data_IF_245441450869
#
_entry.id   IF_245441450869
#
_cell.length_a   1.000
_cell.length_b   1.000
_cell.length_c   1.000
_cell.angle_alpha   90.00
_cell.angle_beta   90.00
_cell.angle_gamma   90.00
#
_symmetry.space_group_name_H-M   'P 1'
#
loop_
_entity.id
_entity.type
_entity.pdbx_description
1 polymer ?
#
# COMPACT_ATOMS: atom_id res chain seq x y z
N UNK A 1 25.30 2.12 -8.18
CA UNK A 1 26.26 2.57 -7.71
C UNK A 1 27.42 1.93 -8.29
N UNK A 2 28.29 2.03 -9.22
CA UNK A 2 30.18 1.89 -9.01
C UNK A 2 30.90 2.22 -9.34
N UNK A 3 31.92 2.06 -9.26
CA UNK A 3 33.45 2.72 -9.36
C UNK A 3 33.48 3.77 -10.58
N UNK A 4 32.70 3.83 -11.27
CA UNK A 4 32.45 4.50 -13.05
C UNK A 4 31.76 5.42 -12.46
N UNK A 5 30.85 5.75 -12.19
CA UNK A 5 29.81 6.41 -11.68
C UNK A 5 28.42 6.06 -11.50
N UNK A 6 27.30 6.68 -11.14
CA UNK A 6 26.20 6.42 -10.52
C UNK A 6 24.88 6.89 -11.71
N UNK A 7 23.81 5.85 -11.67
CA UNK A 7 22.88 6.34 -12.05
C UNK A 7 21.28 6.32 -11.31
N UNK A 8 20.59 7.24 -11.21
CA UNK A 8 19.19 7.60 -10.49
C UNK A 8 18.05 7.33 -11.21
N UNK A 9 17.34 6.36 -11.15
CA UNK A 9 16.29 5.80 -11.61
C UNK A 9 14.75 5.63 -10.74
N UNK A 10 14.11 5.71 -11.41
CA UNK A 10 11.92 4.96 -10.63
C UNK A 10 12.35 3.87 -11.69
N UNK A 11 10.98 3.23 -10.83
CA UNK A 11 10.64 2.35 -11.48
C UNK A 11 8.55 1.82 -11.05
N UNK A 12 8.00 2.45 -11.51
CA UNK A 12 6.36 2.39 -11.53
C UNK A 12 5.79 1.53 -12.36
N UNK A 13 5.77 0.15 -11.67
CA UNK A 13 4.99 -0.98 -12.00
C UNK A 13 6.03 -1.54 -13.79
N UNK A 14 5.72 -1.17 -14.99
CA UNK A 14 6.67 -1.59 -16.22
C UNK A 14 7.34 -0.73 -16.65
N UNK A 15 6.95 0.81 -16.22
CA UNK A 15 7.85 1.74 -16.47
C UNK A 15 9.22 2.36 -16.02
N UNK A 16 10.27 1.95 -16.92
CA UNK A 16 11.58 3.01 -16.76
C UNK A 16 11.87 4.31 -16.55
N UNK A 17 12.15 4.85 -15.43
CA UNK A 17 12.37 6.21 -15.72
C UNK A 17 13.57 6.56 -15.01
N UNK A 18 14.63 7.02 -16.19
CA UNK A 18 16.16 7.67 -15.75
C UNK A 18 16.23 8.97 -15.54
N UNK A 19 16.22 9.34 -14.31
CA UNK A 19 16.17 10.75 -13.75
C UNK A 19 17.80 11.06 -14.00
N UNK A 20 18.78 10.71 -13.15
CA UNK A 20 19.84 11.36 -13.76
C UNK A 20 21.35 10.80 -13.59
N UNK A 21 21.81 10.35 -14.28
CA UNK A 21 22.97 9.69 -14.30
C UNK A 21 24.39 10.33 -14.49
N UNK A 22 25.58 10.42 -13.68
CA UNK A 22 26.70 11.41 -13.69
C UNK A 22 27.98 10.20 -13.78
N UNK A 23 28.94 10.05 -14.46
CA UNK A 23 30.17 9.32 -14.80
C UNK A 23 31.35 10.08 -13.60
N UNK A 24 32.17 9.21 -12.79
CA UNK A 24 33.44 9.40 -11.78
C UNK A 24 34.39 8.92 -12.02
N UNK A 25 35.71 9.45 -12.61
CA UNK A 25 36.95 8.73 -12.55
C UNK A 25 37.45 8.82 -11.00
N UNK A 26 37.35 7.65 -10.49
CA UNK A 26 38.28 6.90 -9.55
C UNK A 26 39.86 6.48 -9.54
N UNK A 27 40.24 7.30 -9.11
CA UNK A 27 41.76 6.54 -8.66
C UNK A 27 41.91 4.93 -8.30
N UNK A 28 42.65 4.29 -9.36
CA UNK A 28 42.89 2.96 -9.55
C UNK A 28 43.62 2.67 -8.41
N UNK A 29 43.45 1.27 -7.50
CA UNK A 29 44.16 0.88 -6.71
C UNK A 29 46.11 0.87 -7.11
N UNK A 30 46.93 1.00 -6.57
CA UNK A 30 47.81 0.89 -7.34
C UNK A 30 48.45 -0.17 -6.41
N UNK A 31 49.48 -1.11 -7.35
CA UNK A 31 49.95 -2.67 -6.78
C UNK A 31 51.56 -2.63 -6.14
N UNK A 32 51.94 -1.02 -6.91
CA UNK A 32 53.64 -1.06 -6.83
C UNK A 32 53.77 -0.16 -5.36
N UNK A 33 54.82 -1.01 -4.77
CA UNK A 33 55.03 0.11 -3.10
C UNK A 33 55.37 0.91 -3.23
N UNK A 34 56.06 1.60 -2.33
CA UNK A 34 57.10 2.93 -2.37
C UNK A 34 56.53 3.96 -1.36
N UNK A 35 57.73 4.74 -0.78
CA UNK A 35 57.00 5.73 0.04
C UNK A 35 55.72 6.72 0.28
N UNK A 36 55.68 7.09 -1.55
CA UNK A 36 54.68 7.63 -1.59
C UNK A 36 52.84 6.77 -1.48
N UNK A 37 53.38 5.84 -1.42
CA UNK A 37 51.89 5.03 -1.90
C UNK A 37 50.78 5.25 -0.77
N UNK A 38 51.75 5.53 0.63
CA UNK A 38 50.34 5.40 1.90
C UNK A 38 49.59 6.81 1.27
N UNK A 39 50.44 7.61 1.08
CA UNK A 39 49.53 9.02 0.45
C UNK A 39 48.69 8.96 -0.66
N UNK A 40 49.19 8.03 -1.79
CA UNK A 40 48.28 7.78 -2.60
C UNK A 40 46.59 6.94 -2.26
N UNK A 41 47.39 6.09 -1.10
CA UNK A 41 45.77 5.19 -0.91
C UNK A 41 45.15 6.52 -0.01
N UNK A 42 45.71 7.63 0.80
CA UNK A 42 44.36 8.26 1.14
C UNK A 42 43.68 9.23 0.25
N UNK A 43 44.73 10.21 -0.59
CA UNK A 43 43.82 10.40 -1.80
C UNK A 43 42.57 9.81 -2.61
N UNK A 44 42.91 8.39 -2.82
CA UNK A 44 41.59 7.09 -3.29
C UNK A 44 40.98 6.92 -2.12
N UNK A 45 40.85 7.09 -0.64
CA UNK A 45 39.99 7.11 0.17
C UNK A 45 38.98 8.47 0.37
N UNK A 46 39.68 10.00 0.17
CA UNK A 46 39.05 11.05 0.08
C UNK A 46 38.85 11.10 -1.36
N UNK A 47 38.81 10.59 -2.41
CA UNK A 47 38.02 10.62 -3.78
C UNK A 47 36.61 9.76 -3.17
N UNK A 48 37.22 8.49 -2.77
CA UNK A 48 35.76 8.10 -2.64
C UNK A 48 35.09 8.13 -1.62
N UNK A 49 35.16 9.29 -0.59
CA UNK A 49 34.22 9.50 0.32
C UNK A 49 33.33 11.04 -0.39
N UNK A 50 34.45 11.48 -0.93
CA UNK A 50 33.46 12.96 -1.70
C UNK A 50 32.49 12.28 -2.91
N UNK A 51 32.99 11.25 -3.38
CA UNK A 51 32.21 10.29 -4.36
C UNK A 51 30.43 10.22 -3.97
N UNK A 52 30.56 8.74 -2.52
CA UNK A 52 29.93 9.10 -1.71
C UNK A 52 28.78 10.07 -1.39
N UNK A 53 29.47 11.07 -1.13
CA UNK A 53 28.43 12.53 -0.55
C UNK A 53 28.16 12.72 -1.55
N UNK A 54 28.64 13.17 -3.18
CA UNK A 54 27.97 13.49 -4.17
C UNK A 54 26.86 13.20 -4.73
N UNK A 55 26.71 11.80 -4.56
CA UNK A 55 25.28 10.41 -4.80
C UNK A 55 24.74 10.60 -3.98
N UNK A 56 24.93 11.22 -2.30
CA UNK A 56 23.89 11.20 -1.18
C UNK A 56 23.30 12.25 -1.40
N UNK A 57 23.96 13.42 -1.76
CA UNK A 57 23.45 15.00 -2.11
C UNK A 57 22.81 14.88 -3.55
N UNK A 58 22.80 14.05 -4.29
CA UNK A 58 22.20 13.49 -5.76
C UNK A 58 20.44 12.90 -5.60
N UNK A 59 21.01 12.18 -4.50
CA UNK A 59 19.71 11.46 -4.00
C UNK A 59 18.74 12.29 -3.42
N UNK A 60 18.86 13.32 -2.47
CA UNK A 60 18.05 13.98 -1.86
C UNK A 60 17.52 15.34 -2.92
N UNK A 61 18.08 15.50 -3.97
CA UNK A 61 17.73 16.30 -4.84
C UNK A 61 16.51 15.68 -5.95
N UNK A 62 16.74 14.47 -6.15
CA UNK A 62 15.88 13.58 -6.84
C UNK A 62 15.02 12.85 -6.22
N UNK A 63 15.10 12.52 -4.91
CA UNK A 63 13.91 11.37 -4.61
C UNK A 63 13.25 12.23 -2.84
N UNK A 64 13.72 13.87 -2.79
CA UNK A 64 13.04 14.40 -2.08
C UNK A 64 12.15 15.60 -2.52
N UNK A 65 10.85 16.07 -2.64
CA UNK A 65 10.01 16.77 -2.85
C UNK A 65 8.98 17.56 -1.35
N UNK A 66 9.21 18.86 -1.44
CA UNK A 66 8.24 19.13 -0.04
C UNK A 66 8.75 18.66 1.22
N UNK A 67 9.67 18.52 1.28
CA UNK A 67 10.36 17.54 2.53
C UNK A 67 9.70 15.83 2.67
N UNK A 68 9.06 15.47 1.42
CA UNK A 68 8.60 14.01 1.72
C UNK A 68 9.10 12.95 0.81
N UNK A 69 9.65 12.42 1.09
CA UNK A 69 10.23 11.24 0.10
C UNK A 69 9.22 10.99 -0.97
N UNK A 70 9.28 10.89 -2.05
CA UNK A 70 8.47 10.93 -3.26
C UNK A 70 8.39 9.34 -3.11
N UNK A 71 9.42 8.58 -3.04
CA UNK A 71 9.07 7.28 -3.69
C UNK A 71 9.34 6.11 -2.28
N UNK A 72 8.10 4.49 -2.79
CA UNK A 72 6.88 4.17 -1.38
C UNK A 72 8.61 3.49 -1.08
N UNK A 73 9.94 3.02 -1.75
CA UNK A 73 10.76 2.14 -1.13
C UNK A 73 11.23 2.38 -1.81
N UNK A 74 13.00 2.54 -1.41
CA UNK A 74 14.50 2.45 -2.42
C UNK A 74 15.29 1.19 -2.43
N UNK A 75 15.63 1.21 -3.62
CA UNK A 75 16.86 -0.02 -3.38
C UNK A 75 18.64 0.39 -3.70
N UNK A 76 19.49 -0.16 -3.36
CA UNK A 76 20.50 0.47 -3.40
C UNK A 76 21.43 -0.95 -3.81
N UNK A 77 21.54 -0.83 -5.49
CA UNK A 77 21.99 -1.50 -6.22
C UNK A 77 23.88 -1.24 -6.40
N UNK A 78 24.46 -2.14 -6.74
CA UNK A 78 26.34 -1.59 -7.01
C UNK A 78 26.93 -2.68 -6.80
N UNK A 79 27.78 -2.89 -7.40
CA UNK A 79 29.46 -3.75 -7.49
C UNK A 79 29.93 -3.30 -6.28
N UNK A 80 30.43 -4.12 -5.46
CA UNK A 80 31.33 -4.04 -4.02
C UNK A 80 30.50 -2.66 -3.16
N UNK A 81 31.55 -2.85 -1.96
CA UNK A 81 31.07 -1.99 -1.04
C UNK A 81 30.74 -0.53 -0.89
N UNK A 82 30.95 -0.02 -2.10
CA UNK A 82 30.17 1.29 -2.05
C UNK A 82 28.79 1.69 -1.87
N UNK A 83 27.72 0.43 -1.78
CA UNK A 83 26.63 0.35 -1.16
C UNK A 83 26.53 0.49 -0.40
N UNK A 84 27.42 -0.30 0.83
CA UNK A 84 27.22 -0.34 2.13
C UNK A 84 27.42 0.82 2.78
N UNK A 85 28.95 1.26 2.04
CA UNK A 85 29.33 2.56 2.69
C UNK A 85 28.21 3.62 2.71
N UNK A 86 27.41 3.54 1.38
CA UNK A 86 27.08 4.59 1.52
C UNK A 86 25.45 4.82 2.68
N UNK A 87 24.87 3.38 2.81
CA UNK A 87 23.92 2.97 3.69
C UNK A 87 24.10 3.08 4.87
N UNK A 88 25.76 2.63 5.68
CA UNK A 88 26.03 3.13 6.99
C UNK A 88 26.60 4.64 7.08
N UNK A 89 27.12 5.36 5.99
CA UNK A 89 27.48 6.54 6.09
C UNK A 89 26.85 7.76 7.08
N UNK A 90 26.65 8.32 7.87
CA UNK A 90 26.10 9.46 8.96
C UNK A 90 25.22 10.79 7.13
N UNK A 91 26.35 11.11 6.21
CA UNK A 91 26.18 11.36 5.09
C UNK A 91 24.60 11.24 3.93
N UNK A 92 23.98 10.21 4.29
CA UNK A 92 22.88 9.95 4.27
C UNK A 92 21.50 9.55 4.42
N UNK A 93 20.45 10.80 3.89
CA UNK A 93 19.41 11.05 5.23
C UNK A 93 18.49 10.30 5.35
N UNK A 94 18.42 10.48 6.64
CA UNK A 94 17.83 9.92 7.69
C UNK A 94 16.32 9.24 6.93
N UNK A 95 15.82 10.22 6.28
CA UNK A 95 14.58 9.88 5.45
C UNK A 95 14.74 8.81 4.36
N UNK A 96 15.77 8.79 3.20
CA UNK A 96 15.95 7.78 2.24
C UNK A 96 16.58 6.49 3.33
N UNK A 97 17.27 6.74 4.17
CA UNK A 97 17.73 5.15 4.74
C UNK A 97 16.61 4.65 5.11
N UNK A 98 15.39 5.06 5.96
CA UNK A 98 14.17 4.55 6.66
C UNK A 98 13.33 3.72 5.63
N UNK A 99 13.72 4.29 4.07
CA UNK A 99 12.80 3.48 2.82
C UNK A 99 13.68 2.58 2.28
N UNK A 100 14.93 2.31 2.86
CA UNK A 100 16.01 1.44 2.10
C UNK A 100 14.77 -0.41 2.47
N UNK A 101 14.86 -0.75 1.50
CA UNK A 101 14.31 -1.88 1.66
C UNK A 101 15.10 -2.93 1.14
N UNK A 102 16.01 -2.89 0.47
CA UNK A 102 17.40 -4.20 0.21
C UNK A 102 18.62 -3.28 -0.72
N UNK A 103 19.43 -3.58 -0.55
CA UNK A 103 20.94 -3.70 -0.99
C UNK A 103 21.16 -5.23 -2.17
N UNK A 104 21.03 -4.25 -3.05
CA UNK A 104 21.55 -5.72 -3.94
C UNK A 104 23.14 -5.61 -4.81
N UNK A 105 23.77 -6.25 -4.90
CA UNK A 105 24.85 -6.84 -5.73
C UNK A 105 24.28 -6.84 -7.56
N UNK A 106 24.98 -5.90 -8.64
CA UNK A 106 24.75 -6.28 -9.68
C UNK A 106 26.64 -6.58 -10.29
N UNK A 107 26.51 -7.14 -11.45
CA UNK A 107 27.94 -7.61 -11.98
C UNK A 107 28.36 -6.45 -12.61
N UNK A 108 27.06 -5.24 -13.27
CA UNK A 108 27.62 -4.72 -14.07
C UNK A 108 27.16 -2.77 -13.47
N UNK A 109 27.54 -1.84 -13.83
CA UNK A 109 26.86 -0.72 -13.77
C UNK A 109 26.30 0.03 -14.77
N UNK A 110 25.74 1.21 -14.23
CA UNK A 110 25.07 2.13 -15.43
C UNK A 110 23.36 1.22 -15.84
N UNK A 111 23.00 1.31 -17.27
CA UNK A 111 21.79 1.05 -17.24
C UNK A 111 21.80 -0.39 -17.54
N UNK A 112 22.53 -1.48 -18.17
CA UNK A 112 22.54 -2.50 -18.09
C UNK A 112 22.57 -3.40 -16.54
N UNK A 113 22.95 -2.48 -16.02
CA UNK A 113 23.01 -2.93 -14.48
C UNK A 113 22.15 -2.65 -13.67
N UNK A 114 21.06 -1.69 -14.24
CA UNK A 114 19.79 -1.59 -13.78
C UNK A 114 18.77 -2.43 -14.04
N UNK A 115 18.76 -2.94 -15.23
CA UNK A 115 18.14 -4.13 -15.65
C UNK A 115 17.82 -5.26 -14.52
N UNK A 116 19.26 -5.67 -14.65
CA UNK A 116 20.00 -6.74 -13.93
C UNK A 116 19.32 -6.51 -12.18
N UNK A 117 19.11 -5.27 -11.75
CA UNK A 117 18.76 -4.71 -10.44
C UNK A 117 17.38 -5.11 -10.74
N UNK A 118 16.58 -4.89 -11.45
CA UNK A 118 14.97 -4.84 -11.28
C UNK A 118 14.71 -6.59 -10.95
N UNK A 119 15.33 -7.44 -12.32
CA UNK A 119 15.09 -8.54 -12.55
C UNK A 119 15.04 -9.00 -10.32
N UNK A 120 16.43 -8.83 -10.06
CA UNK A 120 16.63 -9.53 -8.36
C UNK A 120 15.73 -8.95 -7.46
N UNK A 121 15.09 -8.03 -7.95
CA UNK A 121 14.48 -7.36 -6.69
C UNK A 121 12.92 -7.29 -7.09
N UNK A 122 12.76 -8.11 -8.30
CA UNK A 122 11.24 -8.09 -8.18
C UNK A 122 10.25 -9.14 -6.70
N UNK A 123 11.09 -9.78 -6.58
CA UNK A 123 10.66 -10.79 -5.31
C UNK A 123 10.14 -9.53 -3.84
N UNK A 124 11.20 -8.71 -3.88
CA UNK A 124 10.92 -7.76 -2.75
C UNK A 124 10.14 -6.80 -2.66
N UNK A 125 9.77 -6.32 -4.10
CA UNK A 125 8.98 -5.34 -4.24
C UNK A 125 7.33 -5.61 -4.37
N UNK A 126 7.04 -7.30 -4.76
CA UNK A 126 5.88 -7.67 -4.66
C UNK A 126 5.93 -7.74 -2.68
N UNK A 127 6.68 -7.94 -2.08
CA UNK A 127 6.25 -8.17 -0.99
C UNK A 127 6.29 -6.89 0.09
N UNK A 128 6.65 -5.93 -0.19
CA UNK A 128 6.26 -4.30 0.18
C UNK A 128 4.97 -4.09 -0.46
N UNK A 129 4.40 -4.28 -1.87
CA UNK A 129 2.75 -4.13 -1.31
C UNK A 129 2.36 -4.96 -0.21
N UNK A 130 2.45 -6.32 -0.05
CA UNK A 130 1.16 -7.26 0.53
C UNK A 130 1.86 -6.17 2.35
N UNK A 131 3.46 -5.89 2.46
CA UNK A 131 3.23 -5.51 4.19
C UNK A 131 2.34 -3.83 4.16
N UNK A 132 2.85 -3.34 3.42
CA UNK A 132 1.56 -2.09 3.52
C UNK A 132 0.16 -2.87 3.61
N UNK A 133 -0.27 -3.61 3.01
CA UNK A 133 -2.04 -4.13 2.96
C UNK A 133 -2.03 -4.94 4.22
N UNK A 134 -0.88 -5.77 4.65
CA UNK A 134 -1.02 -6.09 6.20
C UNK A 134 -0.63 -5.11 7.55
N UNK A 135 0.17 -4.54 7.24
CA UNK A 135 -0.22 -3.15 8.04
C UNK A 135 -1.43 -2.39 8.50
N UNK A 136 -1.94 -2.14 7.16
CA UNK A 136 -3.43 -0.99 7.01
C UNK A 136 -4.36 -2.39 7.73
N UNK A 137 -4.66 -3.47 7.40
CA UNK A 137 -5.48 -4.34 7.98
C UNK A 137 -5.13 -4.58 9.51
N UNK A 138 -3.78 -4.53 9.93
CA UNK A 138 -3.39 -4.20 11.22
C UNK A 138 -4.18 -3.82 11.95
N UNK A 139 -3.62 -2.08 11.55
CA UNK A 139 -4.12 -1.28 12.14
C UNK A 139 -5.57 -0.99 12.33
N UNK A 140 -6.63 -1.65 11.26
CA UNK A 140 -8.31 -2.06 11.67
C UNK A 140 -8.18 -2.89 12.65
N UNK A 141 -7.68 -3.87 13.14
CA UNK A 141 -7.80 -4.96 14.11
C UNK A 141 -7.48 -4.15 15.62
N UNK A 142 -6.75 -3.05 15.15
CA UNK A 142 -5.82 -2.53 16.71
C UNK A 142 -6.86 -1.54 17.24
N UNK A 143 -7.73 -1.32 15.98
CA UNK A 143 -8.50 -0.28 16.39
C UNK A 143 -10.53 -1.12 16.93
N UNK A 144 -10.21 -2.34 16.35
CA UNK A 144 -11.29 -2.98 16.74
C UNK A 144 -10.61 -3.48 18.84
N UNK A 145 -9.55 -4.24 18.52
CA UNK A 145 -8.99 -5.10 19.88
C UNK A 145 -9.13 -3.77 21.24
N UNK A 146 -8.91 -2.40 20.61
CA UNK A 146 -8.69 -1.35 21.70
C UNK A 146 -10.34 -0.79 21.99
N UNK A 147 -11.38 -1.13 21.42
CA UNK A 147 -12.95 -0.78 21.79
C UNK A 147 -12.95 0.63 21.74
N UNK A 148 -11.94 1.45 20.52
CA UNK A 148 -12.16 3.05 20.37
C UNK A 148 -13.62 3.22 19.79
N UNK A 149 -14.37 2.24 18.91
CA UNK A 149 -15.35 2.51 18.49
C UNK A 149 -15.19 3.21 17.14
N UNK A 150 -13.94 3.31 16.55
CA UNK A 150 -13.78 4.12 15.33
C UNK A 150 -13.62 2.84 14.25
N UNK A 151 -14.34 2.31 13.86
CA UNK A 151 -14.44 1.14 12.90
C UNK A 151 -15.80 1.02 12.48
N UNK A 152 -16.53 0.26 11.19
CA UNK A 152 -17.28 0.27 10.69
C UNK A 152 -17.05 -1.38 10.00
N UNK A 153 -18.29 -1.84 9.33
CA UNK A 153 -18.26 -3.14 8.81
C UNK A 153 -19.64 -3.08 8.39
N UNK A 154 -19.45 -3.29 7.34
CA UNK A 154 -21.16 -3.99 6.24
C UNK A 154 -21.45 -2.20 5.59
N UNK A 155 -22.19 -2.75 4.45
CA UNK A 155 -22.35 -1.53 3.52
C UNK A 155 -23.21 -0.78 4.21
N UNK A 156 -24.84 -0.82 4.92
CA UNK A 156 -25.68 0.29 5.94
C UNK A 156 -24.65 1.02 6.05
N UNK A 157 -23.60 0.73 7.37
CA UNK A 157 -23.27 1.48 8.10
C UNK A 157 -21.98 2.27 7.68
N UNK A 158 -21.25 1.40 6.42
CA UNK A 158 -20.29 1.95 5.31
C UNK A 158 -21.00 3.58 4.78
N UNK A 159 -22.55 3.30 4.35
CA UNK A 159 -22.53 3.94 3.05
C UNK A 159 -23.16 5.69 4.47
N UNK A 160 -23.51 5.42 5.17
CA UNK A 160 -24.40 6.37 6.12
C UNK A 160 -22.72 7.48 7.00
N UNK A 161 -21.58 6.10 7.16
CA UNK A 161 -20.60 7.13 7.72
C UNK A 161 -19.66 7.83 6.46
N UNK A 162 -19.92 7.32 5.32
CA UNK A 162 -19.37 8.22 4.10
C UNK A 162 -20.60 9.49 4.00
N UNK A 163 -21.48 9.33 3.79
CA UNK A 163 -22.29 10.50 4.13
C UNK A 163 -22.14 11.43 4.27
N UNK A 164 -22.03 10.94 5.92
CA UNK A 164 -21.91 12.22 7.36
C UNK A 164 -20.23 12.30 7.39
N UNK A 165 -19.39 12.09 6.25
CA UNK A 165 -17.99 12.04 6.20
C UNK A 165 -17.06 12.08 6.86
N UNK A 166 -17.74 10.89 8.22
CA UNK A 166 -16.47 10.61 9.04
C UNK A 166 -15.76 9.36 9.10
N UNK A 167 -15.61 9.01 7.57
CA UNK A 167 -14.59 7.99 6.76
C UNK A 167 -12.88 8.95 6.78
N UNK A 168 -12.12 8.28 7.41
CA UNK A 168 -10.80 8.27 7.05
C UNK A 168 -10.05 7.44 6.45
N UNK A 169 -10.15 6.32 6.05
CA UNK A 169 -9.25 5.19 5.63
C UNK A 169 -10.55 4.44 5.28
N UNK A 170 -10.81 3.98 3.63
CA UNK A 170 -11.90 3.46 3.20
C UNK A 170 -11.20 2.04 2.66
N UNK A 171 -11.14 0.45 3.43
CA UNK A 171 -10.72 -0.36 3.20
C UNK A 171 -11.64 -1.29 2.14
N UNK A 172 -11.52 -1.39 0.99
CA UNK A 172 -12.54 -2.55 -0.05
C UNK A 172 -11.63 -3.92 -0.60
N UNK A 173 -12.84 -4.72 -0.53
CA UNK A 173 -11.92 -5.27 -1.40
C UNK A 173 -12.12 -5.97 -2.97
N UNK A 174 -11.56 -6.43 -3.85
CA UNK A 174 -11.21 -6.12 -5.19
C UNK A 174 -12.24 -7.09 -5.61
N UNK A 175 -12.51 -8.14 -5.32
CA UNK A 175 -13.67 -9.02 -5.80
C UNK A 175 -15.15 -8.77 -4.83
N UNK A 176 -15.39 -7.58 -4.91
CA UNK A 176 -16.77 -7.45 -4.17
C UNK A 176 -17.79 -7.65 -5.17
N UNK A 177 -18.72 -8.18 -4.93
CA UNK A 177 -20.08 -8.95 -5.54
C UNK A 177 -21.49 -8.26 -5.37
N UNK A 178 -21.01 -6.69 -4.96
CA UNK A 178 -22.27 -5.93 -4.45
C UNK A 178 -22.88 -4.74 -5.93
N UNK A 179 -23.76 -4.81 -5.86
CA UNK A 179 -24.28 -4.45 -6.94
C UNK A 179 -25.45 -3.03 -6.59
N UNK A 180 -24.88 -1.41 -7.01
CA UNK A 180 -26.12 -0.67 -6.28
C UNK A 180 -27.36 -1.06 -7.32
N UNK A 181 -28.56 -1.08 -6.83
CA UNK A 181 -29.74 -0.43 -7.38
C UNK A 181 -30.12 0.40 -7.24
N UNK A 182 -30.85 1.54 -8.42
CA UNK A 182 -31.80 2.55 -7.77
C UNK A 182 -33.11 2.26 -8.33
N UNK A 183 -33.88 1.92 -7.83
CA UNK A 183 -35.00 1.90 -7.86
C UNK A 183 -35.92 3.43 -8.13
N UNK A 184 -37.08 3.33 -9.07
CA UNK A 184 -37.99 4.20 -8.76
C UNK A 184 -39.12 3.56 -8.78
N UNK A 185 -39.99 4.15 -7.58
CA UNK A 185 -41.35 3.83 -7.29
C UNK A 185 -42.32 4.72 -8.64
N UNK A 186 -43.15 4.15 -8.77
CA UNK A 186 -44.42 4.97 -10.15
C UNK A 186 -45.06 5.69 -9.37
N UNK A 187 -45.34 5.01 -8.12
CA UNK A 187 -46.45 5.89 -7.57
C UNK A 187 -46.12 6.92 -6.81
N UNK A 188 -44.75 7.10 -6.16
CA UNK A 188 -44.15 8.03 -5.02
C UNK A 188 -43.41 9.03 -5.64
N UNK A 189 -42.82 8.58 -6.93
CA UNK A 189 -42.00 9.59 -7.70
C UNK A 189 -40.48 9.46 -6.86
N UNK A 190 -40.20 8.96 -5.54
CA UNK A 190 -39.01 8.91 -4.38
C UNK A 190 -38.31 7.58 -5.23
N UNK A 191 -37.19 7.84 -5.16
CA UNK A 191 -35.98 6.71 -5.51
C UNK A 191 -35.19 5.95 -4.17
N UNK A 192 -35.27 4.56 -4.53
CA UNK A 192 -35.40 3.75 -3.31
C UNK A 192 -34.20 3.62 -3.87
N UNK A 193 -32.47 3.33 -3.22
CA UNK A 193 -31.58 3.01 -3.16
C UNK A 193 -30.67 1.46 -2.59
N UNK A 194 -30.97 0.47 -3.33
CA UNK A 194 -30.81 -0.78 -2.77
C UNK A 194 -29.38 -1.64 -3.05
N UNK A 195 -28.23 -2.31 -2.36
CA UNK A 195 -27.46 -2.80 -2.31
C UNK A 195 -27.88 -4.31 -2.30
N UNK A 196 -27.70 -5.09 -3.00
CA UNK A 196 -27.97 -6.14 -3.08
C UNK A 196 -26.56 -7.04 -3.49
N UNK A 197 -26.74 -8.46 -3.41
CA UNK A 197 -25.48 -9.24 -3.49
C UNK A 197 -26.07 -10.38 -4.38
N UNK A 198 -25.08 -11.25 -5.13
CA UNK A 198 -25.80 -12.27 -5.94
C UNK A 198 -26.72 -12.96 -5.88
N UNK A 199 -26.98 -13.45 -4.23
CA UNK A 199 -28.07 -14.64 -4.02
C UNK A 199 -29.07 -13.43 -3.72
N UNK A 200 -29.42 -12.20 -3.37
CA UNK A 200 -30.41 -11.51 -2.93
C UNK A 200 -30.85 -11.07 -4.35
N UNK A 201 -29.96 -10.86 -5.24
CA UNK A 201 -30.11 -10.92 -6.88
C UNK A 201 -31.31 -11.39 -7.18
N UNK A 202 -31.29 -12.83 -6.92
CA UNK A 202 -32.11 -14.17 -7.45
C UNK A 202 -33.71 -13.94 -6.79
N UNK A 203 -33.82 -13.42 -5.27
CA UNK A 203 -35.08 -13.00 -4.60
C UNK A 203 -35.77 -12.17 -5.24
N UNK A 204 -36.80 -12.54 -5.73
CA UNK A 204 -37.69 -11.39 -5.88
C UNK A 204 -38.20 -10.81 -5.15
N UNK A 205 -38.05 -10.86 -4.06
CA UNK A 205 -38.85 -10.23 -2.73
C UNK A 205 -38.26 -8.62 -2.56
N UNK A 206 -37.02 -8.71 -2.90
CA UNK A 206 -36.16 -6.85 -3.04
C UNK A 206 -36.86 -6.45 -4.14
N UNK A 207 -36.88 -6.55 -4.96
CA UNK A 207 -37.79 -5.99 -6.20
C UNK A 207 -39.37 -5.44 -6.18
N UNK A 208 -39.49 -6.01 -5.29
CA UNK A 208 -41.72 -5.38 -4.49
C UNK A 208 -40.69 -4.44 -3.21
N UNK A 209 -41.42 -3.61 -3.45
CA UNK A 209 -42.14 -3.03 -2.46
C UNK A 209 -43.19 -3.20 -1.32
N UNK A 210 -42.23 -2.94 -0.61
CA UNK A 210 -42.86 -3.60 1.12
C UNK A 210 -44.59 -2.82 1.44
N UNK A 211 -44.22 -1.18 1.02
CA UNK A 211 -45.67 -1.10 1.06
C UNK A 211 -46.81 -1.12 0.02
N UNK A 212 -46.59 -0.93 -0.77
CA UNK A 212 -47.64 -0.95 -2.06
C UNK A 212 -47.44 -2.22 -2.93
N UNK A 213 -46.89 -3.52 -2.71
CA UNK A 213 -46.98 -4.44 -3.16
C UNK A 213 -46.88 -4.47 -4.66
N UNK A 214 -45.87 -3.33 -5.46
CA UNK A 214 -45.84 -2.91 -7.01
C UNK A 214 -44.70 -3.31 -6.99
N UNK A 215 -43.91 -3.69 -7.59
CA UNK A 215 -42.65 -4.17 -8.91
C UNK A 215 -42.22 -2.85 -8.87
N UNK A 216 -40.48 -2.73 -8.37
CA UNK A 216 -39.93 -1.77 -8.75
C UNK A 216 -39.33 -1.50 -10.19
N UNK A 217 -39.11 -0.12 -10.75
CA UNK A 217 -38.43 -0.38 -11.90
C UNK A 217 -37.20 0.33 -11.97
N UNK A 218 -36.45 -1.00 -11.73
CA UNK A 218 -34.63 -0.31 -12.10
C UNK A 218 -34.33 0.53 -12.88
N UNK A 219 -33.94 1.64 -12.40
CA UNK A 219 -33.16 2.62 -13.54
C UNK A 219 -31.79 2.25 -13.47
N UNK A 220 -31.18 2.59 -13.13
CA UNK A 220 -29.66 2.32 -13.25
C UNK A 220 -29.18 1.12 -12.03
N UNK A 221 -28.20 0.44 -12.65
CA UNK A 221 -27.46 -0.97 -12.16
C UNK A 221 -26.03 -0.59 -12.53
N UNK A 222 -25.11 -0.44 -11.37
CA UNK A 222 -24.43 0.00 -10.95
C UNK A 222 -22.98 -0.61 -10.03
N UNK A 223 -21.81 -1.06 -10.00
CA UNK A 223 -21.22 -2.11 -9.24
C UNK A 223 -21.23 -1.03 -7.85
N UNK A 224 -20.93 -1.44 -6.46
CA UNK A 224 -20.94 -0.28 -5.67
C UNK A 224 -19.04 0.18 -5.81
N UNK A 225 -18.21 -0.44 -6.24
CA UNK A 225 -16.95 -0.50 -6.43
C UNK A 225 -17.10 0.87 -7.57
N UNK A 226 -17.51 0.97 -8.82
CA UNK A 226 -17.64 1.93 -10.05
C UNK A 226 -18.24 3.13 -9.02
N UNK A 227 -19.93 2.46 -8.17
CA UNK A 227 -20.19 3.90 -7.74
C UNK A 227 -19.66 4.42 -7.04
N UNK A 228 -18.57 3.93 -6.15
CA UNK A 228 -17.24 4.57 -5.24
C UNK A 228 -16.05 5.14 -5.44
N UNK A 229 -16.01 5.11 -6.74
CA UNK A 229 -14.98 5.62 -7.33
C UNK A 229 -15.90 7.05 -8.26
N UNK A 230 -16.77 7.05 -8.60
CA UNK A 230 -17.03 7.92 -9.84
C UNK A 230 -17.68 9.22 -8.28
N UNK A 231 -18.43 8.60 -7.21
CA UNK A 231 -18.94 9.63 -6.46
C UNK A 231 -17.76 11.08 -5.73
N UNK A 232 -16.44 9.72 -5.70
CA UNK A 232 -15.68 10.73 -4.85
C UNK A 232 -14.51 11.67 -5.56
N UNK A 233 -15.14 12.62 -6.59
CA UNK A 233 -14.00 13.81 -6.51
C UNK A 233 -14.24 14.36 -5.78
N UNK A 234 -14.07 14.29 -4.40
CA UNK A 234 -14.36 15.50 -3.69
C UNK A 234 -13.10 15.55 -1.84
N UNK A 235 -13.50 14.19 -1.41
CA UNK A 235 -12.87 14.55 0.15
C UNK A 235 -12.32 13.61 1.02
N UNK A 236 -12.12 12.31 0.49
CA UNK A 236 -11.29 11.23 0.71
C UNK A 236 -10.38 10.61 0.03
N UNK A 237 -8.87 10.43 1.00
CA UNK A 237 -7.59 9.77 0.54
C UNK A 237 -7.99 8.34 0.35
N UNK A 238 -8.34 7.90 -1.04
CA UNK A 238 -8.89 6.38 -1.04
C UNK A 238 -7.70 5.66 -1.17
N UNK A 239 -7.46 5.67 -0.20
CA UNK A 239 -5.87 5.05 -0.19
C UNK A 239 -5.07 3.47 -0.35
N UNK A 240 -6.53 3.08 -1.17
CA UNK A 240 -6.54 1.18 -1.54
C UNK A 240 -7.51 0.59 -1.49
N UNK A 241 -7.80 0.01 -2.78
CA UNK A 241 -8.56 -1.10 -2.87
C UNK A 241 -7.36 -2.39 -2.95
N UNK A 242 -7.94 -3.36 -2.23
CA UNK A 242 -6.99 -4.50 -1.64
C UNK A 242 -7.22 -5.57 -2.71
N UNK A 243 -6.27 -5.86 -3.28
CA UNK A 243 -6.21 -7.39 -4.09
C UNK A 243 -5.25 -8.46 -2.82
N UNK A 244 -6.23 -8.73 -2.20
CA UNK A 244 -5.64 -9.82 -0.89
C UNK A 244 -5.75 -10.80 -1.85
N UNK A 245 -4.15 -11.46 -1.87
CA UNK A 245 -4.10 -12.64 -2.49
C UNK A 245 -4.08 -13.32 -1.62
N UNK A 246 -4.72 -14.80 -1.85
CA UNK A 246 -5.33 -15.72 -1.34
C UNK A 246 -4.45 -16.22 0.07
N UNK A 247 -4.14 -15.91 0.70
CA UNK A 247 -3.18 -16.68 2.05
C UNK A 247 -4.10 -15.37 3.52
N UNK A 248 -4.82 -14.57 3.16
CA UNK A 248 -5.59 -13.96 4.18
C UNK A 248 -6.90 -14.99 4.38
N UNK A 249 -6.92 -16.06 4.76
CA UNK A 249 -8.01 -16.71 5.03
C UNK A 249 -9.19 -16.15 6.01
N UNK A 250 -8.50 -15.28 7.04
CA UNK A 250 -9.15 -14.87 8.16
C UNK A 250 -10.06 -13.31 7.45
N UNK A 251 -10.06 -12.82 6.82
CA UNK A 251 -10.64 -11.87 5.92
C UNK A 251 -12.41 -12.50 5.69
N UNK A 252 -12.54 -13.71 4.72
CA UNK A 252 -13.24 -14.58 3.99
C UNK A 252 -14.62 -14.73 4.98
N UNK A 253 -14.11 -14.15 6.83
CA UNK A 253 -15.03 -14.77 7.37
C UNK A 253 -16.11 -13.11 7.94
N UNK A 254 -15.45 -12.29 7.69
CA UNK A 254 -15.39 -10.88 7.70
C UNK A 254 -15.97 -9.82 6.55
N UNK A 255 -17.42 -9.97 6.67
CA UNK A 255 -17.85 -9.27 5.16
C UNK A 255 -17.15 -8.02 4.71
N UNK A 256 -16.19 -8.50 3.42
CA UNK A 256 -16.49 -7.67 2.45
C UNK A 256 -16.39 -6.07 1.99
N UNK A 257 -16.62 -5.25 3.64
CA UNK A 257 -16.32 -4.17 3.20
C UNK A 257 -15.75 -3.47 5.05
N UNK A 258 -14.34 -2.63 4.74
CA UNK A 258 -13.96 -2.88 6.30
C UNK A 258 -13.54 -0.95 6.09
N UNK A 259 -14.21 -0.18 7.60
CA UNK A 259 -14.06 1.06 7.52
C UNK A 259 -12.87 1.32 8.77
N UNK A 260 -12.06 2.41 8.18
CA UNK A 260 -11.82 2.98 9.85
C UNK A 260 -12.07 4.52 9.32
N UNK A 261 -12.68 5.05 10.96
CA UNK A 261 -13.27 6.09 11.10
C UNK A 261 -12.50 7.56 11.82
N UNK A 262 -12.72 8.70 11.33
CA UNK A 262 -12.25 9.59 11.87
C UNK A 262 -12.63 10.29 13.52
N UNK A 263 -13.75 9.59 13.80
CA UNK A 263 -14.21 10.25 14.62
C UNK A 263 -14.89 8.46 15.43
N UNK A 264 -15.24 8.75 16.47
CA UNK A 264 -16.09 7.09 17.26
C UNK A 264 -17.75 7.60 16.76
N UNK A 265 -18.22 6.16 15.95
CA UNK A 265 -19.08 6.19 15.72
C UNK A 265 -20.43 6.38 16.61
N UNK A 266 -21.29 7.04 16.36
CA UNK A 266 -22.23 7.60 17.19
C UNK A 266 -23.80 6.60 17.04
N UNK A 267 -23.53 5.94 16.20
CA UNK A 267 -24.65 4.71 15.77
C UNK A 267 -23.97 3.31 17.20
N UNK A 268 -25.03 2.69 17.74
CA UNK A 268 -24.62 1.19 18.30
C UNK A 268 -24.68 0.33 17.72
N UNK A 269 -23.12 0.21 17.13
CA UNK A 269 -23.06 -1.45 16.25
C UNK A 269 -23.94 -2.74 16.92
N UNK A 270 -24.96 -3.15 16.50
CA UNK A 270 -25.38 -4.67 17.43
C UNK A 270 -24.01 -5.92 17.60
N UNK A 271 -23.85 -5.46 19.19
CA UNK A 271 -22.88 -5.84 19.67
C UNK A 271 -22.65 -7.30 19.55
N UNK A 272 -22.23 -8.05 18.24
CA UNK A 272 -21.89 -9.35 18.41
C UNK A 272 -20.08 -9.55 18.77
N UNK A 273 -20.29 -10.32 19.78
CA UNK A 273 -19.35 -10.54 20.56
C UNK A 273 -18.34 -11.84 19.88
N UNK A 274 -17.28 -11.43 19.45
CA UNK A 274 -15.80 -12.01 19.26
C UNK A 274 -15.10 -12.61 20.08
N UNK A 275 -15.09 -14.25 20.40
CA UNK A 275 -14.23 -14.82 21.46
C UNK A 275 -12.88 -15.18 20.40
N UNK A 276 -11.85 -15.00 20.14
CA UNK A 276 -10.38 -15.57 20.16
C UNK A 276 -10.05 -16.63 21.12
N UNK A 277 -9.91 -17.92 20.80
CA UNK A 277 -9.32 -19.20 21.12
C UNK A 277 -8.11 -19.40 20.59
N UNK A 278 -7.33 -19.65 21.08
CA UNK A 278 -5.59 -19.93 20.95
C UNK A 278 -5.38 -21.27 20.99
N UNK A 279 -5.12 -21.93 19.54
CA UNK A 279 -5.12 -23.83 20.09
C UNK A 279 -3.50 -23.86 19.65
N UNK A 280 -2.89 -23.97 20.75
CA UNK A 280 -1.38 -23.77 20.60
C UNK A 280 -0.81 -25.04 19.99
N UNK A 281 -1.55 -26.04 19.62
CA UNK A 281 -1.23 -27.40 18.69
C UNK A 281 -1.66 -27.43 17.35
N UNK A 282 -1.67 -26.54 16.69
CA UNK A 282 -1.87 -26.04 15.41
C UNK A 282 -1.16 -25.00 14.82
N UNK A 283 -0.98 -24.06 15.69
CA UNK A 283 -0.24 -22.28 15.46
C UNK A 283 -1.49 -21.68 14.80
N UNK A 284 -2.45 -22.40 15.06
CA UNK A 284 -3.51 -20.95 14.52
C UNK A 284 -4.55 -20.33 15.43
N UNK A 285 -4.90 -19.23 15.29
CA UNK A 285 -6.07 -18.32 16.45
C UNK A 285 -7.68 -19.04 15.69
N UNK A 286 -8.60 -19.39 16.58
CA UNK A 286 -9.51 -20.09 16.18
C UNK A 286 -10.51 -18.90 16.89
N UNK A 287 -11.74 -17.82 15.85
CA UNK A 287 -12.27 -16.77 16.10
C UNK A 287 -13.56 -17.37 16.29
N UNK A 288 -14.34 -17.40 17.50
CA UNK A 288 -15.62 -17.73 17.06
C UNK A 288 -16.51 -16.56 17.26
N UNK A 289 -17.73 -16.39 16.23
CA UNK A 289 -18.11 -15.80 16.41
C UNK A 289 -19.85 -16.08 16.54
N UNK A 290 -20.22 -15.67 17.84
CA UNK A 290 -21.58 -16.76 18.31
C UNK A 290 -22.61 -15.35 17.77
N UNK A 291 -23.68 -15.38 17.18
CA UNK A 291 -24.90 -14.43 16.93
C UNK A 291 -25.91 -14.73 18.30
N UNK A 292 -25.77 -13.27 19.34
CA UNK A 292 -26.76 -13.00 20.30
C UNK A 292 -28.11 -13.04 19.56
N UNK A 293 -28.80 -13.78 19.73
CA UNK A 293 -30.22 -13.82 19.18
C UNK A 293 -30.69 -12.18 19.63
#
# INVERSE_FOLDING_TARGET
MDGNGCLFATLTGNTRDIIQKFDVDLPKKHGRGGQSALRFARLRMEKRHNFVRKVAETAVKCFIKDDKVSCVGLILAGSADFKTELNGSDMFDQRLAAKVIRTVDVSYGGENGFNQAIELVQDDLSNVKFVQEKKLICQYFDEISRDTGKYCFAIGDTVNALEQGAVETLIIWENLDIKRYVFRNPVSELNEVKYLNQTEEKDRKHFVDKSTGQELESISVETFIDWLVDTRLLLIDLRKVLSLSKDSVALEDYCDILLILRRKNIYPTKTTSIWMTIDESRGWLLVNCAHAI
#
